data_IF_658178375998
#
_entry.id   IF_658178375998
#
_cell.length_a   1.000
_cell.length_b   1.000
_cell.length_c   1.000
_cell.angle_alpha   90.00
_cell.angle_beta   90.00
_cell.angle_gamma   90.00
#
_symmetry.space_group_name_H-M   'P 1'
#
loop_
_entity.id
_entity.type
_entity.pdbx_description
1 polymer ?
#
# COMPACT_ATOMS: atom_id res chain seq x y z
N UNK A 1 -18.76 15.89 36.06
CA UNK A 1 -19.12 15.74 34.77
C UNK A 1 -19.45 14.25 34.55
N UNK A 2 -20.33 13.95 34.19
CA UNK A 2 -21.26 12.45 34.25
C UNK A 2 -20.45 11.93 32.98
N UNK A 3 -19.90 10.82 33.32
CA UNK A 3 -19.40 10.11 32.24
C UNK A 3 -20.87 9.04 31.42
N UNK A 4 -20.89 9.04 30.40
CA UNK A 4 -22.20 8.48 29.51
C UNK A 4 -21.48 6.74 30.00
N UNK A 5 -21.81 6.08 30.43
CA UNK A 5 -22.26 4.49 30.29
C UNK A 5 -23.47 4.07 29.64
N UNK A 6 -22.55 3.64 27.80
CA UNK A 6 -23.67 3.11 27.48
C UNK A 6 -23.79 1.69 27.67
N UNK A 7 -24.62 1.37 28.42
CA UNK A 7 -25.25 -0.13 28.66
C UNK A 7 -25.82 -0.75 27.05
N UNK A 8 -24.98 -1.67 27.19
CA UNK A 8 -24.54 -2.94 25.66
C UNK A 8 -26.16 -4.10 26.47
N UNK A 9 -26.96 -4.51 25.51
CA UNK A 9 -27.80 -5.11 26.07
C UNK A 9 -27.03 -6.92 26.10
N UNK A 10 -26.92 -8.11 27.42
CA UNK A 10 -26.72 -9.29 26.69
C UNK A 10 -27.11 -9.70 26.21
N UNK A 11 -25.74 -10.33 25.03
CA UNK A 11 -26.34 -11.25 24.27
C UNK A 11 -25.95 -10.34 22.49
N UNK A 12 -25.70 -8.92 22.59
CA UNK A 12 -24.87 -7.98 21.71
C UNK A 12 -23.83 -9.16 21.35
N UNK A 13 -23.52 -9.43 19.49
CA UNK A 13 -22.76 -9.90 19.36
C UNK A 13 -22.39 -8.96 18.35
N UNK A 14 -21.36 -8.26 18.07
CA UNK A 14 -20.46 -7.09 17.36
C UNK A 14 -20.86 -7.38 16.32
N UNK A 15 -21.24 -7.01 14.88
CA UNK A 15 -21.70 -7.76 13.76
C UNK A 15 -19.74 -7.88 13.48
N UNK A 16 -19.70 -8.78 12.84
CA UNK A 16 -18.59 -9.52 12.62
C UNK A 16 -17.43 -8.33 11.67
N UNK A 17 -16.04 -8.09 11.87
CA UNK A 17 -15.42 -6.87 11.07
C UNK A 17 -15.07 -7.42 10.18
N UNK A 18 -16.66 -6.83 8.75
CA UNK A 18 -16.51 -6.92 7.48
C UNK A 18 -15.86 -6.18 6.40
N UNK A 19 -15.40 -4.93 6.87
CA UNK A 19 -14.13 -4.36 6.30
C UNK A 19 -12.44 -4.89 6.41
N UNK A 20 -12.15 -5.23 5.72
CA UNK A 20 -10.36 -5.23 5.65
C UNK A 20 -9.96 -4.28 5.98
N UNK A 21 -8.46 -4.06 6.48
CA UNK A 21 -8.62 -2.72 6.56
C UNK A 21 -7.83 -1.89 5.26
N UNK A 22 -6.34 -1.48 5.20
CA UNK A 22 -6.10 -0.40 3.97
C UNK A 22 -5.28 -1.54 2.75
N UNK A 23 -5.47 -1.55 1.96
CA UNK A 23 -4.58 -1.66 0.64
C UNK A 23 -3.80 -0.79 0.62
N UNK A 24 -2.48 -0.89 0.09
CA UNK A 24 -1.68 0.54 0.01
C UNK A 24 -0.88 -0.15 -1.33
N UNK A 25 -1.00 0.49 -2.41
CA UNK A 25 0.28 0.62 -3.52
C UNK A 25 1.13 0.90 -3.44
N UNK A 26 1.96 0.41 -3.14
CA UNK A 26 3.79 1.60 -2.85
C UNK A 26 4.35 1.31 -4.14
N UNK A 27 4.59 2.19 -4.92
CA UNK A 27 5.34 2.06 -5.95
C UNK A 27 6.03 3.54 -6.56
N UNK A 28 6.65 3.60 -7.64
CA UNK A 28 6.95 4.66 -8.49
C UNK A 28 5.64 5.36 -9.40
N UNK A 29 5.18 3.86 -9.81
CA UNK A 29 3.84 3.94 -10.67
C UNK A 29 4.62 4.14 -11.83
N UNK A 30 6.34 4.43 -12.45
CA UNK A 30 6.64 4.61 -13.61
C UNK A 30 5.38 3.66 -14.91
N UNK A 31 6.58 2.30 -14.42
CA UNK A 31 6.16 1.18 -15.44
C UNK A 31 4.56 0.97 -14.95
N UNK A 32 3.95 0.92 -13.93
CA UNK A 32 2.67 0.13 -13.44
C UNK A 32 1.45 0.73 -14.49
N UNK A 33 0.85 -0.99 -15.08
CA UNK A 33 0.11 -0.14 -16.16
C UNK A 33 -1.60 -0.01 -15.52
N UNK A 34 -2.46 0.24 -16.90
CA UNK A 34 -3.93 0.19 -16.25
C UNK A 34 -4.71 -1.28 -15.50
N UNK A 35 -3.79 -2.47 -16.54
CA UNK A 35 -4.11 -3.54 -15.64
C UNK A 35 -4.19 -4.10 -14.37
N UNK A 36 -2.71 -3.26 -14.38
CA UNK A 36 -2.55 -3.47 -12.39
C UNK A 36 -3.10 -3.04 -11.55
N UNK A 37 -3.29 -1.57 -12.16
CA UNK A 37 -4.34 -0.55 -11.07
C UNK A 37 -5.53 -1.37 -11.07
N UNK A 38 -6.36 -1.92 -11.99
CA UNK A 38 -7.32 -2.67 -11.79
C UNK A 38 -7.41 -3.80 -11.23
N UNK A 39 -6.30 -4.72 -11.44
CA UNK A 39 -6.13 -5.79 -10.77
C UNK A 39 -5.91 -5.43 -9.02
N UNK A 40 -5.69 -4.07 -8.86
CA UNK A 40 -5.44 -4.04 -7.03
C UNK A 40 -6.64 -3.27 -6.90
N UNK A 41 -7.60 -3.02 -7.68
CA UNK A 41 -8.90 -2.45 -7.15
C UNK A 41 -9.64 -3.11 -7.23
N UNK A 42 -9.43 -4.05 -7.78
CA UNK A 42 -10.73 -5.22 -8.14
C UNK A 42 -10.41 -6.71 -6.62
N UNK A 43 -8.93 -6.86 -6.06
CA UNK A 43 -8.38 -7.53 -4.91
C UNK A 43 -8.84 -6.64 -4.01
N UNK A 44 -9.01 -4.99 -3.71
CA UNK A 44 -9.17 -4.04 -2.83
C UNK A 44 -11.22 -4.23 -2.73
N UNK A 45 -12.26 -4.55 -3.94
CA UNK A 45 -13.21 -4.94 -3.80
C UNK A 45 -13.76 -6.22 -3.47
N UNK A 46 -13.13 -7.12 -3.82
CA UNK A 46 -12.94 -8.64 -3.71
C UNK A 46 -12.91 -9.34 -2.30
N UNK A 47 -11.77 -8.56 -1.78
CA UNK A 47 -11.20 -8.65 -0.09
C UNK A 47 -12.06 -7.50 0.65
N UNK A 48 -13.01 -6.86 0.43
CA UNK A 48 -13.65 -5.80 1.32
C UNK A 48 -13.34 -4.45 2.15
N UNK A 49 -11.77 -3.92 1.42
CA UNK A 49 -10.84 -3.57 2.48
C UNK A 49 -11.55 -2.36 2.22
N UNK A 50 -11.21 -1.46 2.92
CA UNK A 50 -11.79 0.10 3.72
C UNK A 50 -11.31 1.25 2.24
N UNK A 51 -10.05 0.81 2.11
CA UNK A 51 -9.92 1.65 0.73
C UNK A 51 -8.42 1.07 0.23
N UNK A 52 -8.33 1.52 -1.02
CA UNK A 52 -7.19 1.37 -1.55
C UNK A 52 -6.57 2.87 -2.00
N UNK A 53 -5.29 2.40 -1.28
CA UNK A 53 -4.71 3.99 -1.61
C UNK A 53 -3.14 3.94 -2.39
N UNK A 54 -3.10 4.69 -3.65
CA UNK A 54 -1.93 4.36 -4.48
C UNK A 54 -1.22 5.33 -3.93
N UNK A 55 0.25 5.22 -3.63
CA UNK A 55 1.60 5.85 -2.74
C UNK A 55 2.16 6.00 -3.76
N UNK A 56 2.29 7.26 -4.89
CA UNK A 56 3.35 7.27 -5.59
C UNK A 56 4.66 7.73 -4.97
N UNK A 57 6.05 7.41 -5.55
CA UNK A 57 6.91 7.80 -4.60
C UNK A 57 7.58 9.02 -5.42
N UNK A 58 8.49 9.62 -4.81
CA UNK A 58 9.19 10.63 -5.59
C UNK A 58 10.42 10.34 -5.89
N UNK A 59 10.32 11.40 -7.58
CA UNK A 59 11.45 10.42 -8.33
C UNK A 59 12.97 10.61 -7.63
N UNK A 60 13.37 11.17 -6.52
CA UNK A 60 14.41 11.49 -5.18
C UNK A 60 14.40 9.95 -4.63
N UNK A 61 13.14 9.67 -4.07
CA UNK A 61 13.10 8.57 -3.84
C UNK A 61 13.25 7.35 -4.37
N UNK A 62 12.77 6.99 -5.82
CA UNK A 62 12.72 6.03 -6.49
C UNK A 62 14.54 6.04 -7.16
N UNK A 63 15.30 7.21 -7.60
CA UNK A 63 16.24 7.43 -7.63
C UNK A 63 17.60 6.59 -6.47
N UNK A 64 17.09 6.97 -5.62
CA UNK A 64 18.28 6.28 -4.22
C UNK A 64 17.96 4.84 -4.22
N UNK A 65 16.33 4.16 -4.64
CA UNK A 65 16.01 3.03 -4.58
C UNK A 65 16.39 2.10 -6.07
N UNK A 66 16.11 2.92 -6.65
CA UNK A 66 16.50 1.57 -8.20
C UNK A 66 17.71 1.86 -9.07
N UNK A 67 18.21 3.10 -8.76
CA UNK A 67 18.78 4.23 -9.62
C UNK A 67 17.99 4.51 -11.13
N UNK A 68 16.97 4.62 -11.51
CA UNK A 68 16.37 4.75 -12.49
C UNK A 68 15.75 6.49 -12.55
N UNK A 69 15.99 6.64 -13.88
CA UNK A 69 15.09 8.15 -14.11
C UNK A 69 13.65 7.70 -14.03
N UNK A 70 12.91 7.94 -13.36
CA UNK A 70 11.62 8.35 -13.50
C UNK A 70 10.74 9.89 -14.16
N UNK A 71 9.58 10.07 -14.77
CA UNK A 71 8.95 10.85 -14.84
C UNK A 71 8.64 12.14 -13.58
N UNK A 72 8.94 13.12 -13.75
CA UNK A 72 8.44 13.78 -12.64
C UNK A 72 7.23 13.47 -11.75
N UNK A 73 7.16 13.68 -10.80
CA UNK A 73 6.06 12.91 -9.17
C UNK A 73 4.85 13.88 -9.77
N UNK A 74 4.36 14.63 -10.04
CA UNK A 74 3.68 15.37 -10.35
C UNK A 74 2.60 14.69 -11.83
N UNK A 75 3.31 14.61 -12.78
CA UNK A 75 3.02 13.92 -13.87
C UNK A 75 2.40 12.65 -13.93
N UNK A 76 3.18 11.30 -12.89
CA UNK A 76 2.76 10.45 -11.94
C UNK A 76 1.53 10.58 -11.56
N UNK A 77 1.37 11.07 -10.45
CA UNK A 77 0.33 11.54 -9.45
C UNK A 77 -0.80 12.29 -10.39
N UNK A 78 -1.09 12.97 -11.56
CA UNK A 78 -1.87 13.42 -12.28
C UNK A 78 -2.58 12.27 -12.77
N UNK A 79 -1.42 11.51 -13.60
CA UNK A 79 -2.04 10.01 -14.35
C UNK A 79 -3.29 9.06 -13.24
N UNK A 80 -2.93 8.80 -11.56
CA UNK A 80 -3.02 8.26 -10.76
C UNK A 80 -4.37 8.75 -10.60
N UNK A 81 -4.05 9.95 -10.67
CA UNK A 81 -5.77 11.08 -10.40
C UNK A 81 -6.64 11.04 -11.36
N UNK A 82 -6.45 10.84 -12.36
CA UNK A 82 -6.95 10.51 -13.95
C UNK A 82 -7.66 8.91 -14.05
N UNK A 83 -6.80 8.35 -13.99
CA UNK A 83 -7.56 6.88 -13.59
C UNK A 83 -8.33 6.65 -12.48
N UNK A 84 -8.01 7.10 -11.18
CA UNK A 84 -9.49 7.42 -10.23
C UNK A 84 -10.77 7.94 -10.74
N UNK A 85 -10.22 8.63 -11.47
CA UNK A 85 -12.06 9.93 -12.15
C UNK A 85 -12.61 8.68 -12.59
N UNK A 86 -12.13 8.04 -13.23
CA UNK A 86 -12.65 6.93 -14.26
C UNK A 86 -13.25 5.93 -13.53
N UNK A 87 -12.52 5.43 -12.69
CA UNK A 87 -12.89 4.57 -11.42
C UNK A 87 -13.82 5.50 -10.09
N UNK A 88 -15.04 5.42 -10.47
CA UNK A 88 -16.01 5.51 -9.70
C UNK A 88 -16.31 4.85 -8.11
N UNK A 89 -15.51 3.42 -7.96
CA UNK A 89 -15.07 3.16 -6.71
C UNK A 89 -14.75 4.11 -5.87
N UNK A 90 -15.87 4.73 -4.61
CA UNK A 90 -15.60 6.03 -3.79
C UNK A 90 -14.29 5.49 -2.78
N UNK A 91 -13.79 4.61 -3.09
CA UNK A 91 -12.28 4.00 -1.61
C UNK A 91 -11.38 3.89 -2.74
N UNK A 92 -11.00 4.54 -3.90
CA UNK A 92 -10.02 4.81 -4.41
C UNK A 92 -9.26 6.33 -3.64
N UNK A 93 -7.56 6.21 -2.73
CA UNK A 93 -7.03 7.66 -2.89
C UNK A 93 -5.76 7.26 -3.25
N UNK A 94 -5.37 8.91 -3.64
CA UNK A 94 -3.80 8.54 -4.60
C UNK A 94 -3.31 9.28 -3.22
N UNK A 95 -2.56 9.11 -2.71
CA UNK A 95 -1.70 9.90 -1.45
C UNK A 95 -0.42 10.92 -1.82
N UNK A 96 -0.66 12.32 -2.00
CA UNK A 96 0.60 13.29 -2.16
C UNK A 96 1.73 13.17 -1.24
N UNK A 97 1.61 12.92 -0.29
CA UNK A 97 2.41 13.09 0.59
C UNK A 97 3.95 13.56 0.56
N UNK A 98 4.47 12.33 -0.24
CA UNK A 98 6.01 12.21 -1.02
C UNK A 98 6.18 13.83 -1.77
N UNK A 99 5.08 14.05 -2.38
CA UNK A 99 4.98 15.53 -3.42
C UNK A 99 5.05 16.46 -2.65
N UNK A 100 4.33 16.75 -1.29
CA UNK A 100 4.75 17.82 -0.39
C UNK A 100 6.19 18.26 0.29
N UNK A 101 6.61 16.89 0.13
CA UNK A 101 8.18 16.62 0.90
C UNK A 101 9.17 17.33 0.08
N UNK A 102 9.25 17.13 -1.19
CA UNK A 102 9.77 17.32 -2.91
C UNK A 102 11.67 16.68 -2.49
N UNK A 103 11.56 15.77 -1.55
CA UNK A 103 12.89 15.20 -1.09
C UNK A 103 12.58 13.57 -0.72
N UNK A 104 14.13 12.78 -0.67
CA UNK A 104 14.46 11.34 -0.23
C UNK A 104 13.66 11.34 0.94
N UNK A 105 12.72 9.44 0.69
CA UNK A 105 11.50 9.49 1.70
C UNK A 105 11.86 8.11 2.24
N UNK A 106 12.74 7.82 3.13
CA UNK A 106 13.13 6.47 4.02
C UNK A 106 11.76 5.75 3.73
N UNK A 107 11.79 4.61 2.93
CA UNK A 107 10.53 3.51 3.26
C UNK A 107 9.90 3.58 4.86
N UNK A 108 11.57 3.32 5.65
CA UNK A 108 10.60 3.38 7.02
C UNK A 108 9.60 4.91 7.01
N UNK A 109 9.92 5.83 6.76
CA UNK A 109 8.78 7.15 7.21
C UNK A 109 7.58 7.34 6.58
N UNK A 110 7.80 6.95 4.96
CA UNK A 110 6.52 6.45 4.76
C UNK A 110 5.37 5.15 5.54
N UNK A 111 6.51 3.90 5.63
CA UNK A 111 5.67 3.28 6.55
C UNK A 111 4.93 3.67 7.69
N UNK A 112 5.26 4.08 8.69
CA UNK A 112 5.01 5.55 9.50
C UNK A 112 4.00 6.24 9.03
N UNK A 113 3.92 6.92 8.68
CA UNK A 113 2.76 7.84 7.68
C UNK A 113 1.85 6.93 7.49
N UNK A 114 2.12 5.97 6.30
CA UNK A 114 0.42 4.85 6.30
C UNK A 114 0.30 4.70 7.60
N UNK A 115 0.97 4.37 7.94
CA UNK A 115 0.12 3.22 9.93
C UNK A 115 -0.54 4.31 10.53
N UNK A 116 -0.28 5.95 10.50
CA UNK A 116 -0.38 6.70 11.29
C UNK A 116 -2.03 7.23 10.82
N UNK A 117 -1.76 7.38 9.26
CA UNK A 117 -3.37 8.06 8.60
C UNK A 117 -3.95 7.05 8.40
N UNK A 118 -3.85 6.11 7.76
CA UNK A 118 -4.98 4.82 7.53
C UNK A 118 -5.26 3.24 8.67
N UNK A 119 -6.18 3.18 8.36
CA UNK A 119 -6.83 2.02 9.31
C UNK A 119 -6.25 0.52 9.06
N UNK A 120 -5.62 0.02 10.19
CA UNK A 120 -5.21 -1.11 10.08
C UNK A 120 -6.36 -2.08 9.70
N UNK A 121 -5.73 -3.07 9.48
CA UNK A 121 -4.44 -4.08 9.40
C UNK A 121 -4.53 -3.29 7.50
N UNK A 122 -3.04 -3.12 7.47
CA UNK A 122 -2.24 -2.82 6.50
C UNK A 122 -1.64 -3.63 5.53
N UNK A 123 -2.08 -3.95 4.28
CA UNK A 123 -1.41 -4.34 2.84
C UNK A 123 -1.18 -3.85 2.67
N UNK A 124 0.04 -3.84 1.88
CA UNK A 124 1.18 -3.62 1.13
C UNK A 124 0.89 -4.16 -0.35
N UNK A 125 0.71 -3.59 -1.04
CA UNK A 125 0.30 -4.37 -2.48
C UNK A 125 1.78 -3.53 -3.56
N UNK A 126 2.24 -4.53 -3.58
CA UNK A 126 3.74 -4.12 -4.51
C UNK A 126 3.86 -4.61 -5.87
N UNK A 127 5.09 -4.31 -6.62
CA UNK A 127 5.36 -5.27 -7.87
C UNK A 127 6.75 -6.49 -7.30
N UNK A 128 6.70 -7.23 -8.16
CA UNK A 128 7.65 -7.97 -7.67
C UNK A 128 8.80 -7.22 -7.55
N UNK A 129 9.34 -6.37 -8.45
CA UNK A 129 10.59 -5.76 -8.36
C UNK A 129 10.63 -4.54 -6.83
N UNK A 130 9.49 -4.11 -6.41
CA UNK A 130 9.76 -3.13 -5.74
C UNK A 130 9.59 -3.82 -4.23
N UNK A 131 8.75 -5.37 -4.14
CA UNK A 131 8.76 -5.95 -2.97
C UNK A 131 10.08 -6.77 -2.62
N UNK A 132 11.02 -7.11 -3.81
CA UNK A 132 12.07 -7.16 -3.77
C UNK A 132 13.06 -6.14 -3.19
N UNK A 133 13.27 -4.78 -3.59
CA UNK A 133 14.04 -3.98 -2.87
C UNK A 133 13.34 -3.57 -2.12
N UNK A 134 12.16 -3.36 -1.69
CA UNK A 134 11.55 -3.13 0.63
C UNK A 134 12.29 -4.79 0.59
N UNK A 135 12.64 -5.74 0.46
CA UNK A 135 13.07 -6.81 1.14
C UNK A 135 15.01 -6.79 1.77
N UNK A 136 15.40 -6.09 0.54
CA UNK A 136 16.70 -5.65 0.89
C UNK A 136 16.90 -4.56 1.75
N UNK A 137 16.09 -4.08 2.28
CA UNK A 137 16.41 -2.81 3.56
C UNK A 137 16.66 -3.55 5.20
N UNK A 138 17.13 -2.92 6.09
CA UNK A 138 17.22 -3.49 7.04
C UNK A 138 15.92 -3.52 8.09
N UNK A 139 15.27 -2.02 7.54
CA UNK A 139 13.83 -2.08 8.07
C UNK A 139 13.10 -3.00 8.01
N UNK A 140 13.52 -3.74 6.80
CA UNK A 140 11.94 -5.04 6.57
C UNK A 140 11.90 -6.04 7.63
N UNK A 141 13.16 -6.52 8.28
CA UNK A 141 12.98 -7.22 9.37
C UNK A 141 11.49 -6.82 10.32
N UNK A 142 11.54 -6.04 10.81
CA UNK A 142 10.84 -4.68 11.75
C UNK A 142 9.14 -4.95 10.90
N UNK A 143 9.21 -4.29 9.72
CA UNK A 143 8.11 -4.13 9.21
C UNK A 143 7.48 -5.23 8.59
N UNK A 144 7.95 -6.08 7.94
CA UNK A 144 7.01 -7.42 7.77
C UNK A 144 6.36 -8.51 9.20
N UNK A 145 6.70 -7.57 9.99
CA UNK A 145 6.04 -8.68 11.33
C UNK A 145 4.36 -7.21 11.46
N UNK A 146 4.76 -6.00 10.79
CA UNK A 146 3.14 -5.17 11.21
C UNK A 146 2.24 -5.39 9.99
N UNK A 147 3.14 -5.44 8.64
CA UNK A 147 2.21 -5.53 7.55
C UNK A 147 2.29 -7.33 6.92
N UNK A 148 1.29 -7.17 6.34
CA UNK A 148 1.18 -7.87 5.16
C UNK A 148 1.25 -7.84 3.58
N UNK A 149 1.93 -8.42 2.63
CA UNK A 149 2.62 -8.24 1.59
C UNK A 149 1.14 -9.16 0.36
N UNK A 150 0.95 -8.14 -1.01
CA UNK A 150 0.72 -8.86 -2.26
C UNK A 150 1.09 -8.35 -2.95
N UNK A 151 1.80 -9.20 -3.67
CA UNK A 151 2.95 -9.14 -4.19
C UNK A 151 2.24 -9.67 -6.06
N UNK A 152 2.59 -8.50 -6.75
CA UNK A 152 2.06 -8.07 -8.46
C UNK A 152 3.12 -8.65 -9.20
N UNK A 153 3.05 -9.63 -9.97
CA UNK A 153 4.14 -9.50 -11.13
C UNK A 153 4.22 -11.39 -11.46
N UNK A 154 5.56 -11.37 -12.48
CA UNK A 154 5.80 -12.68 -12.69
C UNK A 154 6.66 -13.30 -11.46
N UNK A 155 6.63 -14.55 -10.99
CA UNK A 155 7.57 -15.19 -9.90
C UNK A 155 9.02 -15.14 -10.84
N UNK A 156 9.47 -14.11 -10.50
CA UNK A 156 11.26 -14.48 -10.54
C UNK A 156 11.89 -14.34 -9.14
N UNK A 157 13.45 -14.73 -9.24
CA UNK A 157 13.89 -14.84 -8.05
C UNK A 157 13.43 -13.57 -7.01
N UNK A 158 13.60 -14.36 -6.14
CA UNK A 158 12.61 -13.34 -4.73
C UNK A 158 13.45 -13.15 -3.87
N UNK A 159 13.93 -12.13 -3.10
CA UNK A 159 15.17 -11.61 -1.98
C UNK A 159 14.38 -12.83 -1.23
N UNK A 160 15.93 -13.41 -0.45
CA UNK A 160 15.50 -14.66 0.43
C UNK A 160 15.18 -14.22 2.04
N UNK A 161 15.27 -12.61 2.61
CA UNK A 161 14.34 -12.52 3.28
C UNK A 161 12.31 -12.31 2.97
N UNK A 162 12.05 -12.23 1.65
CA UNK A 162 10.63 -12.38 0.97
C UNK A 162 10.11 -14.07 1.62
N UNK A 163 11.37 -15.03 0.84
CA UNK A 163 11.18 -16.46 0.68
C UNK A 163 11.16 -16.89 2.70
N UNK A 164 11.85 -16.24 3.23
CA UNK A 164 11.76 -16.62 4.62
C UNK A 164 10.44 -16.35 5.56
N UNK A 165 9.99 -15.16 5.16
CA UNK A 165 8.75 -14.94 5.26
C UNK A 165 7.21 -14.99 4.75
N UNK A 166 7.54 -15.83 3.89
CA UNK A 166 6.08 -16.49 2.99
C UNK A 166 5.07 -16.53 3.30
N UNK A 167 4.68 -16.95 5.07
CA UNK A 167 3.99 -16.72 5.72
C UNK A 167 2.57 -15.32 5.77
N UNK A 168 4.06 -14.30 5.51
CA UNK A 168 3.42 -12.91 5.41
C UNK A 168 3.19 -12.05 3.87
N UNK A 169 3.05 -13.43 3.10
CA UNK A 169 2.81 -12.45 1.68
C UNK A 169 1.91 -13.25 0.89
N UNK A 170 1.10 -12.84 -0.09
CA UNK A 170 1.05 -14.13 -1.32
C UNK A 170 0.85 -13.28 -2.69
N UNK A 171 0.80 -14.16 -3.36
CA UNK A 171 0.51 -13.24 -5.07
C UNK A 171 -0.97 -12.78 -5.35
N UNK A 172 -0.31 -11.77 -6.03
CA UNK A 172 -1.97 -11.01 -6.59
C UNK A 172 -2.61 -11.81 -7.40
N UNK A 173 -3.65 -12.59 -7.08
CA UNK A 173 -4.98 -13.45 -7.70
C UNK A 173 -5.86 -12.59 -8.21
#
# INVERSE_FOLDING_TARGET
MSGKYTNVPYGYEPPPATRKGTLIFYDSFEHVTNEQLERAAAIADTRSFVQLVLYPLHENTVKRMSKEGVQPFYKREDRLHDWRREHASSRVRVEGWEGKRKKYTPIEAALRHMAEEYPAPHFLYLTVEMANQFASFDSFKDWIKEVRLIIDGEPVKLHPKLEQNTHRWEWAE
#
